data_IF_277419700799
#
_entry.id   IF_277419700799
#
_cell.length_a   1.000
_cell.length_b   1.000
_cell.length_c   1.000
_cell.angle_alpha   90.00
_cell.angle_beta   90.00
_cell.angle_gamma   90.00
#
_symmetry.space_group_name_H-M   'P 1'
#
loop_
_entity.id
_entity.type
_entity.pdbx_description
1 polymer ?
#
# COMPACT_ATOMS: atom_id res chain seq x y z
N UNK A 1 -11.80 -15.32 17.94
CA UNK A 1 -11.33 -15.49 19.09
C UNK A 1 -12.23 -14.33 19.99
N UNK A 2 -12.89 -15.39 21.71
CA UNK A 2 -13.65 -14.60 21.72
C UNK A 2 -12.95 -14.22 23.34
N UNK A 3 -13.07 -12.96 23.80
CA UNK A 3 -12.97 -12.52 25.19
C UNK A 3 -13.91 -12.64 26.24
N UNK A 4 -13.58 -13.67 26.91
CA UNK A 4 -14.93 -13.92 27.82
C UNK A 4 -14.38 -13.29 29.36
N UNK A 5 -14.77 -12.29 29.83
CA UNK A 5 -14.43 -11.35 31.00
C UNK A 5 -15.29 -12.43 31.65
N UNK A 6 -15.03 -12.73 33.17
CA UNK A 6 -15.95 -12.97 34.28
C UNK A 6 -16.39 -12.02 34.87
N UNK A 7 -17.56 -11.88 35.29
CA UNK A 7 -18.60 -11.42 35.79
C UNK A 7 -18.54 -10.48 37.26
N UNK A 8 -18.03 -11.93 37.30
CA UNK A 8 -17.67 -12.04 39.17
C UNK A 8 -16.52 -12.36 39.66
N UNK A 9 -16.12 -11.12 40.44
CA UNK A 9 -14.81 -11.36 40.54
C UNK A 9 -13.56 -10.74 39.70
N UNK A 10 -13.53 -9.09 39.69
CA UNK A 10 -12.83 -8.09 38.69
C UNK A 10 -12.14 -6.94 40.02
N UNK A 11 -11.24 -7.21 40.67
CA UNK A 11 -10.64 -6.03 41.11
C UNK A 11 -9.72 -5.09 40.31
N UNK A 12 -9.27 -3.84 40.03
CA UNK A 12 -8.58 -2.77 39.54
C UNK A 12 -7.43 -3.15 39.36
N UNK A 13 -6.52 -4.40 39.79
CA UNK A 13 -5.38 -4.98 39.50
C UNK A 13 -5.36 -6.52 39.09
N UNK A 14 -6.83 -6.81 38.49
CA UNK A 14 -7.18 -8.27 37.52
C UNK A 14 -6.35 -7.76 36.45
N UNK A 15 -5.46 -9.19 35.90
CA UNK A 15 -4.74 -9.11 34.68
C UNK A 15 -5.38 -10.56 33.87
N UNK A 16 -5.70 -10.11 32.94
CA UNK A 16 -5.85 -11.46 31.69
C UNK A 16 -4.40 -11.43 30.71
N UNK A 17 -4.22 -13.33 31.18
CA UNK A 17 -2.93 -13.16 30.12
C UNK A 17 -2.91 -14.09 28.89
N UNK A 18 -2.65 -14.09 27.66
CA UNK A 18 -2.94 -15.07 26.82
C UNK A 18 -1.53 -15.08 26.21
N UNK A 19 -1.26 -16.65 25.76
CA UNK A 19 -0.21 -16.94 24.60
C UNK A 19 -0.74 -17.60 23.84
N UNK A 20 -0.21 -16.71 22.70
CA UNK A 20 -0.33 -17.83 21.18
C UNK A 20 0.50 -19.30 21.43
N UNK A 21 -0.26 -20.29 21.26
CA UNK A 21 0.35 -21.61 20.98
C UNK A 21 1.58 -21.65 19.58
N UNK A 22 2.49 -23.01 20.10
CA UNK A 22 3.10 -22.63 18.84
C UNK A 22 2.54 -22.65 17.00
N UNK A 23 2.96 -21.34 16.37
CA UNK A 23 2.36 -21.15 15.36
C UNK A 23 2.60 -22.31 14.59
N UNK A 24 1.95 -23.05 13.92
CA UNK A 24 1.87 -24.07 12.93
C UNK A 24 1.94 -23.59 11.67
N UNK A 25 2.69 -23.23 10.46
CA UNK A 25 2.30 -22.86 8.89
C UNK A 25 1.86 -23.99 8.69
N UNK A 26 0.70 -24.31 8.43
CA UNK A 26 -0.54 -25.30 7.78
C UNK A 26 -0.36 -24.66 5.84
N UNK A 27 0.81 -25.08 5.25
CA UNK A 27 0.21 -24.90 3.65
C UNK A 27 0.57 -23.84 2.68
N UNK A 28 1.08 -22.20 2.84
CA UNK A 28 1.22 -21.68 2.12
C UNK A 28 1.62 -21.60 0.89
N UNK A 29 0.33 -22.67 -0.05
CA UNK A 29 0.13 -22.70 -1.84
C UNK A 29 -0.31 -21.75 -1.60
N UNK A 30 0.13 -20.32 -1.82
CA UNK A 30 0.08 -19.05 -2.29
C UNK A 30 0.81 -19.13 -4.10
N UNK A 31 -0.14 -19.37 -4.49
CA UNK A 31 0.07 -19.74 -6.19
C UNK A 31 0.77 -17.83 -6.10
N UNK A 32 2.48 -18.21 -6.48
CA UNK A 32 3.04 -17.08 -6.37
C UNK A 32 2.89 -16.71 -8.23
N UNK A 33 2.22 -15.82 -8.49
CA UNK A 33 1.75 -15.21 -9.29
C UNK A 33 2.74 -13.82 -9.00
N UNK A 34 3.98 -14.55 -9.64
CA UNK A 34 5.19 -13.08 -10.08
C UNK A 34 5.25 -13.04 -11.64
N UNK A 35 4.87 -11.28 -11.40
CA UNK A 35 4.74 -10.99 -12.88
C UNK A 35 6.10 -9.93 -13.31
N UNK A 36 6.84 -10.33 -14.26
CA UNK A 36 8.27 -9.32 -14.67
C UNK A 36 7.76 -8.39 -15.90
N UNK A 37 8.00 -7.10 -15.18
CA UNK A 37 7.41 -5.83 -15.95
C UNK A 37 8.97 -5.60 -16.85
N UNK A 38 9.71 -5.61 -18.30
CA UNK A 38 10.90 -6.26 -18.73
C UNK A 38 10.85 -4.56 -19.67
N UNK A 39 9.81 -3.33 -19.51
CA UNK A 39 9.42 -2.13 -19.83
C UNK A 39 9.39 -1.29 -19.55
N UNK A 40 9.71 0.22 -19.39
CA UNK A 40 9.12 0.93 -18.88
C UNK A 40 7.53 1.61 -18.95
N UNK A 41 7.14 1.02 -19.86
CA UNK A 41 5.49 1.32 -20.36
C UNK A 41 4.99 -0.08 -20.59
N UNK A 42 5.36 -0.85 -19.80
CA UNK A 42 4.78 -2.35 -19.19
C UNK A 42 3.61 -1.70 -18.37
N UNK A 43 2.27 -2.00 -18.33
CA UNK A 43 1.75 -2.15 -17.14
C UNK A 43 0.57 -3.20 -16.93
N UNK A 44 0.31 -3.43 -16.13
CA UNK A 44 -1.46 -4.23 -15.91
C UNK A 44 -2.38 -3.59 -15.68
N UNK A 45 -3.57 -3.34 -16.33
CA UNK A 45 -4.54 -2.64 -15.86
C UNK A 45 -5.64 -3.98 -14.95
N UNK A 46 -6.11 -3.75 -13.68
CA UNK A 46 -6.98 -4.38 -13.18
C UNK A 46 -8.48 -3.66 -12.88
N UNK A 47 -9.28 -4.28 -11.93
CA UNK A 47 -10.15 -3.58 -11.25
C UNK A 47 -9.62 -2.52 -9.98
N UNK A 48 -10.37 -1.19 -9.90
CA UNK A 48 -9.58 -0.32 -8.99
C UNK A 48 -10.11 -0.84 -7.55
N UNK A 49 -9.32 -0.61 -6.79
CA UNK A 49 -9.37 -0.59 -5.42
C UNK A 49 -10.88 -0.14 -4.93
N UNK A 50 -11.43 -0.97 -4.35
CA UNK A 50 -12.15 0.33 -3.67
C UNK A 50 -12.93 -0.22 -2.05
N UNK A 51 -11.96 -1.15 -1.25
CA UNK A 51 -12.39 -1.16 0.51
C UNK A 51 -10.83 -2.71 0.66
N UNK A 52 -11.22 -2.80 1.38
CA UNK A 52 -9.61 -3.66 2.51
C UNK A 52 -8.13 -3.01 2.25
N UNK A 53 -7.46 -3.79 2.37
CA UNK A 53 -5.92 -3.60 2.17
C UNK A 53 -4.99 -4.24 1.04
N UNK A 54 -4.35 -3.47 0.65
CA UNK A 54 -3.08 -4.19 -0.41
C UNK A 54 -2.18 -4.33 -0.11
N UNK A 55 -1.91 -5.33 -0.41
CA UNK A 55 -0.27 -6.14 0.31
C UNK A 55 0.07 -6.82 -1.33
N UNK A 56 1.08 -6.36 -1.87
CA UNK A 56 2.06 -6.57 -2.42
C UNK A 56 3.56 -6.57 -2.32
N UNK A 57 4.48 -6.89 -3.13
CA UNK A 57 6.11 -7.19 -3.18
C UNK A 57 7.06 -6.75 -4.66
N UNK A 58 7.57 -6.31 -4.55
CA UNK A 58 8.31 -5.52 -5.22
C UNK A 58 9.72 -5.76 -5.19
N UNK A 59 10.29 -6.24 -6.50
CA UNK A 59 11.61 -6.32 -6.53
C UNK A 59 11.91 -5.20 -7.87
N UNK A 60 13.56 -4.36 -7.42
CA UNK A 60 13.84 -3.86 -8.89
C UNK A 60 15.04 -3.24 -8.76
N UNK A 61 15.72 -2.93 -9.54
CA UNK A 61 17.03 -1.81 -9.74
C UNK A 61 16.89 -0.24 -10.52
N UNK A 62 15.41 -0.39 -10.79
CA UNK A 62 15.00 1.17 -11.06
C UNK A 62 15.41 2.05 -10.04
N UNK A 63 15.44 3.26 -10.00
CA UNK A 63 15.73 4.49 -9.35
C UNK A 63 14.55 4.77 -8.55
N UNK A 64 13.40 5.06 -9.86
CA UNK A 64 11.88 5.24 -10.35
C UNK A 64 11.10 4.69 -10.54
N UNK A 65 9.86 4.34 -10.07
CA UNK A 65 9.24 2.95 -10.55
C UNK A 65 7.52 3.55 -9.92
N UNK A 66 6.51 3.74 -10.63
CA UNK A 66 4.99 3.70 -10.73
C UNK A 66 5.06 2.41 -10.34
N UNK A 67 4.19 1.79 -9.05
CA UNK A 67 4.34 0.56 -8.65
C UNK A 67 2.61 0.11 -8.59
N UNK A 68 1.50 1.26 -7.72
CA UNK A 68 0.18 1.28 -8.14
C UNK A 68 0.10 2.26 -8.42
N UNK A 69 -1.17 2.88 -9.47
CA UNK A 69 -1.69 3.57 -9.69
C UNK A 69 -3.05 4.02 -9.75
N UNK A 70 -4.30 4.86 -9.39
CA UNK A 70 -5.42 4.37 -9.85
C UNK A 70 -5.72 6.15 -10.08
N UNK A 71 -6.14 6.64 -11.39
CA UNK A 71 -6.27 7.70 -11.77
C UNK A 71 -7.60 8.02 -11.28
N UNK A 72 -8.09 9.64 -10.93
CA UNK A 72 -9.11 9.85 -10.79
C UNK A 72 -10.05 9.75 -12.44
N UNK A 73 -11.47 9.53 -12.25
CA UNK A 73 -12.37 9.55 -13.38
C UNK A 73 -12.55 10.76 -13.70
N UNK A 74 -13.07 11.91 -13.13
CA UNK A 74 -13.25 13.18 -13.14
C UNK A 74 -12.57 14.07 -12.19
N UNK A 75 -12.72 15.32 -12.65
CA UNK A 75 -11.93 16.53 -11.71
C UNK A 75 -12.68 16.15 -10.52
N UNK A 76 -12.13 16.03 -9.46
CA UNK A 76 -12.09 16.18 -7.71
C UNK A 76 -12.81 15.03 -7.82
N UNK A 77 -12.34 13.83 -7.43
CA UNK A 77 -12.49 12.51 -7.44
C UNK A 77 -11.19 11.88 -7.03
N UNK A 78 -11.57 11.29 -5.85
CA UNK A 78 -10.31 10.32 -4.98
C UNK A 78 -9.56 9.55 -6.27
N UNK A 79 -8.12 9.52 -6.19
CA UNK A 79 -7.03 9.13 -6.61
C UNK A 79 -5.96 9.04 -5.82
N UNK A 80 -5.13 7.43 -6.16
CA UNK A 80 -3.73 7.33 -5.59
C UNK A 80 -2.76 7.16 -6.47
N UNK A 81 -1.52 6.84 -6.00
CA UNK A 81 -0.20 7.14 -6.11
C UNK A 81 0.83 6.37 -5.62
N UNK A 82 1.77 5.05 -6.02
CA UNK A 82 2.61 4.62 -4.46
C UNK A 82 3.77 4.23 -6.11
N UNK A 83 4.26 5.56 -5.49
CA UNK A 83 5.69 4.90 -6.52
C UNK A 83 7.21 5.20 -5.47
N UNK A 84 8.12 4.41 -6.45
CA UNK A 84 9.50 4.23 -6.05
C UNK A 84 10.24 5.96 -6.68
N UNK A 85 10.79 6.72 -5.52
CA UNK A 85 10.80 7.90 -5.42
C UNK A 85 12.57 8.36 -5.67
N UNK A 86 13.18 7.61 -5.30
CA UNK A 86 14.35 6.92 -5.14
C UNK A 86 15.42 6.05 -4.36
N UNK A 87 16.39 5.75 -4.37
CA UNK A 87 17.29 4.42 -4.03
C UNK A 87 16.35 3.74 -2.22
N UNK A 88 16.41 5.01 -1.46
CA UNK A 88 15.79 4.72 -0.32
C UNK A 88 14.51 5.36 -0.10
N UNK A 89 13.68 5.63 -0.78
CA UNK A 89 12.31 6.50 -0.65
C UNK A 89 11.73 6.03 -1.19
N UNK A 90 10.38 5.89 -0.61
CA UNK A 90 8.98 5.73 -1.40
C UNK A 90 7.62 6.74 -0.42
N UNK A 91 7.41 7.13 -2.27
CA UNK A 91 6.31 7.82 -1.52
C UNK A 91 4.59 6.98 -2.06
N UNK A 92 3.50 7.62 -0.79
CA UNK A 92 2.09 7.33 -1.27
C UNK A 92 1.61 8.42 -1.17
N UNK A 93 1.12 8.65 -2.65
CA UNK A 93 0.09 10.18 -2.87
C UNK A 93 -1.42 9.63 -2.59
N UNK A 94 -2.30 10.23 -2.24
CA UNK A 94 -3.38 10.06 -2.58
C UNK A 94 -3.97 11.25 -2.36
N UNK A 95 -5.42 11.44 -3.14
CA UNK A 95 -6.69 12.31 -2.61
C UNK A 95 -7.76 12.14 -1.57
N UNK A 96 -8.46 12.40 -0.89
CA UNK A 96 -9.24 12.31 0.07
C UNK A 96 -10.87 12.58 -0.68
N UNK A 97 -11.55 12.18 -0.75
CA UNK A 97 -13.15 12.37 -1.04
C UNK A 97 -13.26 14.07 -0.73
N UNK A 98 -12.71 14.93 0.42
CA UNK A 98 -13.12 15.99 -0.10
C UNK A 98 -12.26 16.90 -1.36
N UNK A 99 -11.34 16.39 -2.22
CA UNK A 99 -10.16 16.38 -2.63
C UNK A 99 -8.82 17.09 -2.82
N UNK A 100 -8.92 16.96 -1.04
CA UNK A 100 -7.27 17.06 -0.05
C UNK A 100 -6.52 16.00 -0.74
N UNK A 101 -5.40 17.03 -1.58
CA UNK A 101 -4.45 15.94 -1.39
C UNK A 101 -3.38 15.78 -0.07
N UNK A 102 -2.76 14.19 -0.30
CA UNK A 102 -2.02 13.84 1.29
C UNK A 102 -0.90 13.16 0.80
N UNK A 103 0.13 13.31 1.46
CA UNK A 103 1.57 12.48 0.69
C UNK A 103 1.93 11.71 2.16
N UNK A 104 1.95 10.56 2.11
CA UNK A 104 2.86 9.63 2.74
C UNK A 104 4.15 9.16 2.49
N UNK A 105 5.41 9.66 3.00
CA UNK A 105 6.68 9.61 2.23
C UNK A 105 7.77 8.37 3.89
N UNK A 106 7.70 7.72 3.18
CA UNK A 106 9.06 6.61 3.95
C UNK A 106 10.24 6.58 3.66
N UNK A 107 11.48 7.48 3.95
CA UNK A 107 12.42 6.87 3.93
C UNK A 107 13.26 5.35 4.82
N UNK A 108 13.85 4.55 4.35
CA UNK A 108 14.16 3.46 4.45
C UNK A 108 15.78 3.30 4.82
N UNK A 109 16.11 2.54 5.83
CA UNK A 109 17.18 2.91 5.90
C UNK A 109 18.24 1.37 4.49
N UNK A 110 17.48 0.94 3.97
CA UNK A 110 17.84 -0.19 3.01
C UNK A 110 17.41 0.60 1.47
N UNK A 111 18.59 0.02 0.66
CA UNK A 111 18.24 0.18 -0.58
C UNK A 111 17.34 -0.33 -1.56
N UNK A 112 15.81 0.20 -1.86
CA UNK A 112 14.73 -0.45 -2.73
C UNK A 112 15.26 -0.71 -3.75
N UNK A 113 16.03 -0.38 -4.40
CA UNK A 113 16.63 -0.89 -5.52
C UNK A 113 17.39 -1.63 -5.69
N UNK A 114 17.96 -2.52 -4.39
CA UNK A 114 18.95 -3.09 -4.61
C UNK A 114 18.84 -4.89 -5.31
N UNK A 115 17.78 -4.92 -6.30
CA UNK A 115 17.61 -5.91 -7.01
C UNK A 115 17.18 -7.05 -5.33
N UNK A 116 16.58 -6.37 -4.59
CA UNK A 116 16.19 -7.54 -3.12
C UNK A 116 14.51 -7.37 -2.95
N UNK A 117 14.07 -8.29 -2.56
CA UNK A 117 12.28 -8.20 -2.18
C UNK A 117 12.22 -7.24 -0.99
N UNK A 118 11.07 -5.93 -1.31
CA UNK A 118 10.24 -5.52 -0.52
C UNK A 118 9.29 -5.74 -0.53
N UNK A 119 8.22 -5.72 0.97
CA UNK A 119 6.88 -5.90 1.22
C UNK A 119 6.35 -4.61 1.07
N UNK A 120 5.28 -4.42 0.07
CA UNK A 120 4.30 -2.82 1.03
C UNK A 120 2.98 -3.42 1.05
N UNK A 121 2.43 -2.96 2.73
CA UNK A 121 1.39 -2.78 2.81
C UNK A 121 0.90 -1.67 3.20
N UNK A 122 -0.62 -1.54 2.63
CA UNK A 122 -1.87 -0.35 2.76
C UNK A 122 -2.56 -0.52 3.35
N UNK A 123 -2.60 -0.09 5.07
CA UNK A 123 -4.25 -0.39 5.24
C UNK A 123 -5.14 0.84 5.85
N UNK A 124 -6.03 0.75 6.33
CA UNK A 124 -6.58 1.86 6.33
C UNK A 124 -8.22 1.60 7.20
N UNK A 125 -8.28 2.81 8.45
CA UNK A 125 -10.12 2.73 8.45
C UNK A 125 -10.76 4.11 8.51
N UNK A 126 -11.52 4.30 9.30
CA UNK A 126 -12.12 5.57 9.18
C UNK A 126 -11.58 6.61 9.92
N UNK A 127 -10.33 6.44 10.90
CA UNK A 127 -9.80 7.45 11.28
C UNK A 127 -8.14 7.54 10.85
N UNK A 128 -7.48 6.64 10.04
CA UNK A 128 -6.34 6.39 9.67
C UNK A 128 -6.03 6.23 8.67
N UNK A 129 -4.95 6.49 8.09
CA UNK A 129 -4.37 5.72 6.78
C UNK A 129 -2.84 5.26 7.05
N UNK A 130 -2.58 3.89 6.90
CA UNK A 130 -1.41 3.26 6.94
C UNK A 130 -0.60 3.03 6.18
N UNK A 131 1.00 3.17 5.87
CA UNK A 131 1.49 2.52 5.00
C UNK A 131 2.93 2.39 5.39
N UNK A 132 3.15 0.79 5.01
CA UNK A 132 4.72 0.39 5.77
C UNK A 132 4.96 -0.12 4.27
N UNK A 133 6.18 -0.63 4.21
CA UNK A 133 7.65 -0.83 3.91
C UNK A 133 8.20 -1.97 4.56
N UNK A 134 8.15 -3.28 4.65
CA UNK A 134 9.14 -4.28 4.98
C UNK A 134 8.76 -4.11 6.93
N UNK A 135 9.35 -2.84 7.33
CA UNK A 135 8.97 -2.80 9.06
C UNK A 135 8.86 -1.60 9.19
N UNK A 136 9.05 -0.14 8.13
CA UNK A 136 8.88 0.86 7.83
C UNK A 136 7.43 1.45 7.82
N UNK A 137 6.96 2.25 8.96
CA UNK A 137 5.67 2.27 8.77
C UNK A 137 5.94 4.18 8.92
N UNK A 138 4.76 4.50 8.42
CA UNK A 138 4.10 5.63 8.48
C UNK A 138 2.34 5.68 8.45
N UNK A 139 1.72 6.84 9.08
CA UNK A 139 0.04 6.87 9.28
C UNK A 139 0.32 8.45 9.05
N UNK A 140 -1.00 8.06 9.00
CA UNK A 140 -1.44 10.14 8.62
C UNK A 140 -3.35 9.56 9.74
N UNK A 141 -3.66 10.59 10.10
CA UNK A 141 -4.90 10.31 10.82
C UNK A 141 -5.44 11.34 9.61
N UNK A 142 -7.07 10.63 9.72
CA UNK A 142 -7.99 11.47 8.82
C UNK A 142 -9.35 12.40 10.13
N UNK A 143 -9.62 13.90 9.28
CA UNK A 143 -10.28 14.27 9.87
C UNK A 143 -11.49 13.58 9.70
N UNK A 144 -12.95 14.09 10.91
CA UNK A 144 -14.28 13.07 10.53
C UNK A 144 -15.21 13.10 9.44
N UNK A 145 -14.89 14.59 8.43
CA UNK A 145 -15.35 14.93 7.30
C UNK A 145 -14.39 14.51 5.82
N UNK A 146 -13.33 13.86 6.03
CA UNK A 146 -12.25 13.10 5.48
C UNK A 146 -12.52 11.49 5.29
N UNK A 147 -12.78 10.90 3.88
CA UNK A 147 -12.53 9.73 3.65
C UNK A 147 -11.49 9.16 2.91
N UNK A 148 -10.50 8.38 3.13
CA UNK A 148 -9.90 7.32 2.55
C UNK A 148 -10.64 6.56 1.08
N UNK A 149 -11.18 7.42 0.31
CA UNK A 149 -11.48 6.43 -0.88
C UNK A 149 -13.42 7.12 -1.02
N UNK A 150 -14.07 6.01 -1.58
CA UNK A 150 -13.75 5.05 -2.58
C UNK A 150 -12.95 5.15 -3.41
N UNK A 151 -12.34 4.90 -4.50
CA UNK A 151 -11.39 4.82 -5.18
C UNK A 151 -12.50 4.82 -6.56
N UNK A 152 -12.54 5.32 -7.52
CA UNK A 152 -13.18 4.63 -8.70
C UNK A 152 -12.44 4.45 -10.13
N UNK A 153 -12.54 3.43 -11.01
CA UNK A 153 -11.95 3.03 -12.36
C UNK A 153 -11.17 2.32 -12.03
N UNK A 154 -10.34 1.83 -13.42
CA UNK A 154 -9.34 0.87 -13.55
C UNK A 154 -7.99 1.12 -12.73
N UNK A 155 -7.61 0.57 -12.01
CA UNK A 155 -5.97 0.44 -11.35
C UNK A 155 -4.82 -0.16 -12.25
N UNK A 156 -4.13 0.42 -12.25
CA UNK A 156 -2.63 0.08 -12.83
C UNK A 156 -1.54 -0.51 -12.31
N UNK A 157 -0.64 -1.40 -12.59
CA UNK A 157 -0.13 -2.29 -12.11
C UNK A 157 1.16 -2.75 -12.62
N UNK A 158 2.40 -1.98 -12.11
CA UNK A 158 3.97 -1.52 -12.36
C UNK A 158 3.91 -0.69 -13.59
N UNK A 159 3.16 0.32 -13.54
CA UNK A 159 3.06 1.40 -14.97
C UNK A 159 1.55 2.41 -14.60
N UNK A 160 1.74 3.28 -15.85
CA UNK A 160 0.69 4.37 -16.28
C UNK A 160 0.11 4.13 -17.72
N UNK A 161 -1.07 4.27 -18.38
CA UNK A 161 -0.61 4.98 -19.35
C UNK A 161 -0.10 6.40 -19.96
N UNK A 162 0.98 6.69 -20.71
CA UNK A 162 1.43 7.69 -20.73
C UNK A 162 1.19 9.07 -20.66
N UNK A 163 0.16 9.21 -21.15
CA UNK A 163 -0.97 10.37 -21.31
C UNK A 163 -1.34 10.62 -20.07
N UNK A 164 -1.75 10.10 -19.06
CA UNK A 164 -2.12 10.12 -17.70
C UNK A 164 -0.50 10.34 -17.01
N UNK A 165 0.11 9.17 -17.16
CA UNK A 165 1.50 9.73 -16.04
C UNK A 165 2.45 10.80 -16.49
N UNK A 166 2.54 11.41 -17.34
CA UNK A 166 2.66 12.56 -17.86
C UNK A 166 2.51 13.90 -16.88
N UNK A 167 1.57 13.60 -16.10
CA UNK A 167 0.91 14.97 -15.21
C UNK A 167 1.65 14.85 -13.80
N UNK A 168 2.37 13.72 -13.70
CA UNK A 168 2.72 13.48 -12.47
C UNK A 168 4.41 13.54 -12.37
N UNK A 169 4.98 13.61 -11.12
CA UNK A 169 6.40 13.55 -10.98
C UNK A 169 7.03 12.15 -11.33
N UNK A 170 6.78 10.74 -11.59
CA UNK A 170 7.22 9.97 -11.39
C UNK A 170 6.27 9.11 -12.44
N UNK A 171 7.20 8.69 -13.95
CA UNK A 171 6.75 8.59 -15.34
C UNK A 171 6.81 7.40 -15.64
N UNK A 172 8.14 6.82 -14.95
CA UNK A 172 8.49 5.32 -15.66
C UNK A 172 7.63 3.96 -14.70
N UNK A 173 7.38 3.04 -15.49
CA UNK A 173 6.48 1.83 -15.10
C UNK A 173 7.74 1.35 -14.61
N UNK A 174 7.53 0.49 -13.27
CA UNK A 174 8.76 -0.40 -12.92
C UNK A 174 9.02 -0.97 -14.26
N UNK A 175 10.68 -1.80 -13.75
CA UNK A 175 11.14 -2.68 -14.74
C UNK A 175 12.03 -3.63 -13.53
N UNK A 176 11.41 -4.74 -13.36
CA UNK A 176 11.66 -5.76 -12.37
C UNK A 176 10.48 -6.70 -12.66
N UNK A 177 10.18 -6.86 -11.00
CA UNK A 177 9.34 -8.30 -10.19
C UNK A 177 8.26 -7.70 -9.21
N UNK A 178 7.17 -8.03 -9.39
CA UNK A 178 5.89 -7.73 -8.98
C UNK A 178 5.15 -8.79 -8.37
N UNK A 179 4.79 -9.43 -7.25
CA UNK A 179 4.02 -10.46 -6.28
C UNK A 179 3.22 -10.01 -5.20
#
# INVERSE_FOLDING_TARGET
MYFLQQKEMLDEESQGRITLGPLECVETNTQKYVVTFTTSQSFIEVPGWRKGDIAFSFRTTGEKAILLFQPPIRSNYPSFMVALTGDYQLTFNFTLNTGTPKTLVIDTNRKLNGGEWHKIWIDYNEHHVRFMINTDTRMVDLQPEEEFGPFEGSMFIGGAPTEISKKYTVKQGLIGCFH
#
